data_IF_340434545904
#
_entry.id   IF_340434545904
#
_cell.length_a   1.000
_cell.length_b   1.000
_cell.length_c   1.000
_cell.angle_alpha   90.00
_cell.angle_beta   90.00
_cell.angle_gamma   90.00
#
_symmetry.space_group_name_H-M   'P 1'
#
loop_
_entity.id
_entity.type
_entity.pdbx_description
1 polymer ?
#
# COMPACT_ATOMS: atom_id res chain seq x y z
N UNK A 1 52.86 60.83 -30.87
CA UNK A 1 52.21 61.58 -29.84
C UNK A 1 51.94 60.52 -28.81
N UNK A 2 51.77 60.63 -27.08
CA UNK A 2 51.83 59.46 -25.92
C UNK A 2 50.18 60.31 -25.05
N UNK A 3 49.31 59.63 -24.80
CA UNK A 3 48.24 60.19 -24.32
C UNK A 3 48.14 61.14 -23.63
N UNK A 4 49.34 60.79 -22.38
CA UNK A 4 49.40 62.05 -21.59
C UNK A 4 49.94 63.12 -22.15
N UNK A 5 50.73 63.20 -22.98
CA UNK A 5 51.47 64.23 -23.37
C UNK A 5 50.18 65.12 -24.13
N UNK A 6 49.16 64.40 -25.29
CA UNK A 6 48.07 64.84 -25.80
C UNK A 6 47.19 65.81 -24.76
N UNK A 7 46.65 65.17 -23.52
CA UNK A 7 45.95 65.50 -22.36
C UNK A 7 46.95 66.55 -21.93
N UNK A 8 48.12 66.76 -21.81
CA UNK A 8 48.99 67.94 -20.80
C UNK A 8 49.20 69.03 -22.16
N UNK A 9 48.87 68.94 -23.24
CA UNK A 9 48.77 69.88 -24.36
C UNK A 9 47.55 70.78 -24.01
N UNK A 10 46.65 70.14 -24.05
CA UNK A 10 45.41 70.03 -24.10
C UNK A 10 44.70 70.49 -22.94
N UNK A 11 45.25 70.45 -21.58
CA UNK A 11 44.92 71.27 -20.31
C UNK A 11 44.31 70.07 -19.62
N UNK A 12 43.75 68.84 -19.75
CA UNK A 12 42.98 67.90 -19.33
C UNK A 12 43.87 66.68 -18.83
N UNK A 13 43.16 66.47 -17.37
CA UNK A 13 43.33 65.69 -16.12
C UNK A 13 43.27 64.01 -17.00
N UNK A 14 42.12 64.00 -17.78
CA UNK A 14 41.58 62.95 -18.08
C UNK A 14 41.28 62.92 -19.57
N UNK A 15 40.68 61.69 -20.25
CA UNK A 15 39.99 61.15 -21.82
C UNK A 15 38.82 62.03 -21.55
N UNK A 16 38.74 63.20 -22.72
CA UNK A 16 36.97 63.60 -22.81
C UNK A 16 36.25 62.72 -22.63
N UNK A 17 34.77 63.19 -22.19
CA UNK A 17 33.76 62.09 -22.51
C UNK A 17 33.19 61.66 -24.01
N UNK A 18 33.50 62.73 -24.60
CA UNK A 18 32.78 62.83 -25.84
C UNK A 18 33.50 63.64 -26.98
N UNK A 19 33.77 63.53 -28.12
CA UNK A 19 34.06 64.09 -29.19
C UNK A 19 33.70 66.02 -29.12
N UNK A 20 32.46 66.35 -27.84
CA UNK A 20 31.83 67.79 -28.07
C UNK A 20 32.68 68.03 -26.65
N UNK A 21 33.05 67.43 -25.80
CA UNK A 21 34.16 68.28 -24.81
C UNK A 21 35.33 68.56 -25.31
N UNK A 22 36.06 67.56 -25.78
CA UNK A 22 37.00 68.04 -27.08
C UNK A 22 37.15 68.78 -27.42
N UNK A 23 35.96 69.07 -28.59
CA UNK A 23 35.60 70.06 -29.43
C UNK A 23 35.93 71.63 -28.61
N UNK A 24 34.90 71.68 -27.52
CA UNK A 24 34.74 72.57 -26.82
C UNK A 24 36.09 73.50 -26.31
N UNK A 25 36.90 72.48 -25.91
CA UNK A 25 38.19 72.62 -25.19
C UNK A 25 39.42 73.05 -26.06
N UNK A 26 39.14 72.23 -27.55
CA UNK A 26 39.93 72.75 -28.64
C UNK A 26 39.42 74.25 -28.67
N UNK A 27 38.26 74.48 -29.12
CA UNK A 27 37.94 76.17 -29.39
C UNK A 27 38.54 77.33 -28.95
N UNK A 28 38.41 77.07 -27.69
CA UNK A 28 38.92 77.58 -26.59
C UNK A 28 40.44 77.85 -26.39
N UNK A 29 41.42 77.28 -26.41
CA UNK A 29 42.84 76.94 -26.58
C UNK A 29 42.89 77.34 -27.86
N UNK A 30 42.25 76.88 -29.12
CA UNK A 30 42.59 77.90 -30.31
C UNK A 30 42.59 79.06 -30.97
N UNK A 31 41.52 79.92 -29.97
CA UNK A 31 41.27 81.19 -29.71
C UNK A 31 43.02 81.68 -29.04
N UNK A 32 43.32 81.45 -27.72
CA UNK A 32 44.19 81.77 -27.31
C UNK A 32 45.22 81.83 -27.71
N UNK A 33 45.68 80.16 -28.78
CA UNK A 33 47.46 80.22 -29.48
C UNK A 33 47.34 80.53 -30.81
N UNK A 34 46.22 81.02 -31.68
CA UNK A 34 46.12 81.38 -32.58
C UNK A 34 47.19 82.48 -33.01
N UNK A 35 48.08 82.28 -34.04
CA UNK A 35 48.83 83.10 -34.60
C UNK A 35 48.36 84.64 -34.68
N UNK A 36 47.37 84.35 -35.22
CA UNK A 36 46.82 86.02 -35.39
C UNK A 36 46.57 86.75 -33.80
N UNK A 37 46.32 86.18 -32.92
CA UNK A 37 45.90 86.27 -31.76
C UNK A 37 47.73 86.81 -30.99
N UNK A 38 48.85 86.54 -31.44
CA UNK A 38 49.65 86.31 -30.80
C UNK A 38 50.68 85.01 -30.54
N UNK A 39 49.57 84.10 -30.80
CA UNK A 39 49.84 82.86 -30.33
C UNK A 39 51.62 82.11 -31.08
N UNK A 40 51.98 81.52 -30.73
CA UNK A 40 53.17 80.91 -31.27
C UNK A 40 52.31 79.32 -31.97
N UNK A 41 53.19 79.73 -33.96
CA UNK A 41 52.53 78.81 -34.79
C UNK A 41 53.07 77.34 -34.25
N UNK A 42 54.08 77.02 -33.38
CA UNK A 42 54.33 75.76 -33.37
C UNK A 42 53.50 75.03 -32.22
N UNK A 43 53.00 76.09 -30.98
CA UNK A 43 51.97 75.83 -30.30
C UNK A 43 50.55 75.22 -31.16
N UNK A 44 50.42 75.77 -31.41
CA UNK A 44 49.20 76.02 -32.20
C UNK A 44 49.12 74.55 -33.21
N UNK A 45 50.46 74.10 -33.99
CA UNK A 45 50.10 73.03 -34.37
C UNK A 45 50.36 71.59 -33.84
N UNK A 46 51.21 72.00 -32.34
CA UNK A 46 51.01 71.03 -31.72
C UNK A 46 49.87 70.33 -30.78
N UNK A 47 48.77 71.25 -30.60
CA UNK A 47 47.52 71.44 -30.11
C UNK A 47 46.89 70.77 -31.07
N UNK A 48 46.57 70.71 -32.42
CA UNK A 48 45.91 70.44 -33.73
C UNK A 48 46.35 68.99 -33.66
N UNK A 49 47.60 68.26 -33.58
CA UNK A 49 48.24 67.33 -33.66
C UNK A 49 47.52 66.35 -32.47
N UNK A 50 47.85 66.94 -30.82
CA UNK A 50 47.18 66.49 -30.08
C UNK A 50 45.44 65.87 -29.72
N UNK A 51 44.75 67.27 -30.33
CA UNK A 51 43.36 66.59 -30.85
C UNK A 51 42.68 65.55 -31.47
N UNK A 52 43.73 65.82 -32.71
CA UNK A 52 43.99 64.84 -33.97
C UNK A 52 43.58 63.08 -32.79
N UNK A 53 44.88 63.23 -32.21
CA UNK A 53 45.38 61.89 -31.36
C UNK A 53 44.04 61.80 -30.44
N UNK A 54 43.68 62.19 -29.43
CA UNK A 54 42.46 62.40 -28.71
C UNK A 54 41.27 61.86 -29.57
N UNK A 55 40.77 62.12 -30.70
CA UNK A 55 40.00 62.14 -31.42
C UNK A 55 39.93 60.49 -31.62
N UNK A 56 40.53 59.98 -32.22
CA UNK A 56 41.13 58.38 -32.27
C UNK A 56 41.10 57.71 -31.47
N UNK A 57 41.38 58.18 -30.70
CA UNK A 57 41.64 57.57 -29.06
C UNK A 57 39.78 57.50 -28.82
N UNK A 58 39.55 58.40 -28.85
CA UNK A 58 38.00 58.26 -28.38
C UNK A 58 37.14 57.68 -29.18
N UNK A 59 37.61 57.48 -30.62
CA UNK A 59 36.73 56.43 -31.32
C UNK A 59 37.33 55.00 -31.39
N UNK A 60 38.18 54.80 -30.71
CA UNK A 60 38.57 53.51 -30.93
C UNK A 60 37.90 52.72 -29.13
N UNK A 61 37.93 53.72 -28.39
CA UNK A 61 37.27 53.67 -26.83
C UNK A 61 35.56 53.04 -27.34
N UNK A 62 35.46 53.98 -28.13
CA UNK A 62 33.73 54.03 -28.36
C UNK A 62 33.08 52.55 -29.05
N UNK A 63 34.33 52.03 -30.25
CA UNK A 63 34.12 51.25 -30.99
C UNK A 63 34.48 49.85 -30.11
N UNK A 64 35.10 49.65 -29.05
CA UNK A 64 35.94 48.70 -28.65
C UNK A 64 34.33 48.06 -26.94
N UNK A 65 33.99 49.52 -26.81
CA UNK A 65 32.81 49.08 -25.63
C UNK A 65 31.37 48.98 -26.42
N UNK A 66 31.06 49.45 -27.82
CA UNK A 66 29.82 48.35 -28.51
C UNK A 66 30.42 47.50 -29.00
N UNK A 67 31.36 46.82 -29.51
CA UNK A 67 31.78 45.67 -29.68
C UNK A 67 31.35 44.52 -28.34
N UNK A 68 32.38 45.26 -27.42
CA UNK A 68 32.01 44.33 -26.28
C UNK A 68 30.35 44.22 -25.62
N UNK A 69 29.63 45.14 -25.51
CA UNK A 69 27.82 45.37 -25.45
C UNK A 69 27.17 44.39 -26.72
N UNK A 70 27.82 44.33 -27.69
CA UNK A 70 27.25 43.30 -28.87
C UNK A 70 27.76 42.10 -28.66
N UNK A 71 28.78 41.56 -28.00
CA UNK A 71 29.20 40.32 -27.50
C UNK A 71 28.90 39.63 -26.07
N UNK A 72 28.60 40.67 -25.11
CA UNK A 72 27.82 40.15 -24.23
C UNK A 72 26.39 40.12 -24.23
N UNK A 73 25.57 40.72 -25.59
CA UNK A 73 24.11 40.49 -25.49
C UNK A 73 23.71 39.36 -26.45
N UNK A 74 24.85 38.97 -27.52
CA UNK A 74 24.81 37.58 -28.21
C UNK A 74 25.33 36.86 -27.04
N UNK A 75 25.93 36.48 -25.71
CA UNK A 75 26.28 35.50 -25.30
C UNK A 75 24.93 35.40 -23.90
N UNK A 76 24.18 36.29 -23.67
CA UNK A 76 23.14 35.99 -23.38
C UNK A 76 22.02 36.07 -23.76
N UNK A 77 21.65 35.99 -25.36
CA UNK A 77 20.90 35.35 -26.23
C UNK A 77 21.29 33.89 -26.62
N UNK A 78 22.22 33.75 -26.32
CA UNK A 78 22.64 32.13 -26.47
C UNK A 78 22.48 31.04 -25.05
N UNK A 79 22.91 31.95 -24.13
CA UNK A 79 22.65 31.07 -22.62
C UNK A 79 20.76 31.05 -22.65
N UNK A 80 19.78 31.53 -23.02
CA UNK A 80 18.48 31.93 -22.83
C UNK A 80 17.88 30.58 -24.04
N UNK A 81 18.48 30.58 -25.17
CA UNK A 81 18.29 29.74 -25.63
C UNK A 81 18.75 28.80 -25.16
N UNK A 82 19.30 27.91 -25.10
CA UNK A 82 20.21 26.80 -24.19
C UNK A 82 19.62 26.47 -22.91
N UNK A 83 19.24 27.52 -22.37
CA UNK A 83 17.92 26.94 -20.56
C UNK A 83 16.78 26.93 -21.37
N UNK A 84 16.19 27.35 -22.43
CA UNK A 84 14.80 27.10 -23.18
C UNK A 84 14.75 25.77 -23.67
N UNK A 85 15.71 25.47 -24.28
CA UNK A 85 15.80 23.99 -25.19
C UNK A 85 15.98 22.92 -23.73
N UNK A 86 17.06 23.29 -22.61
CA UNK A 86 17.10 22.51 -21.76
C UNK A 86 16.14 21.74 -20.86
N UNK A 87 15.05 23.10 -20.78
CA UNK A 87 13.62 23.03 -20.18
C UNK A 87 12.55 22.07 -20.79
N UNK A 88 12.84 22.35 -22.45
CA UNK A 88 11.72 21.50 -23.06
C UNK A 88 12.22 19.95 -23.18
N UNK A 89 13.40 19.65 -22.96
CA UNK A 89 13.99 18.76 -22.94
C UNK A 89 13.70 17.89 -21.58
N UNK A 90 13.58 18.33 -20.64
CA UNK A 90 13.21 17.74 -19.24
C UNK A 90 11.68 17.63 -19.09
N UNK A 91 10.94 18.56 -19.54
CA UNK A 91 9.27 18.25 -19.65
C UNK A 91 9.16 17.04 -20.26
N UNK A 92 9.49 17.09 -21.42
CA UNK A 92 9.83 15.98 -22.19
C UNK A 92 9.75 14.32 -21.90
N UNK A 93 11.15 14.49 -21.47
CA UNK A 93 11.81 13.32 -20.03
C UNK A 93 10.35 12.89 -18.55
N UNK A 94 10.07 14.25 -18.20
CA UNK A 94 9.09 14.18 -17.38
C UNK A 94 7.86 13.67 -17.72
N UNK A 95 7.36 14.00 -18.69
CA UNK A 95 6.16 13.23 -19.38
C UNK A 95 6.13 11.74 -20.21
N UNK A 96 7.28 11.25 -20.41
CA UNK A 96 7.57 10.09 -20.95
C UNK A 96 7.81 9.17 -19.55
N UNK A 97 7.90 10.04 -18.46
CA UNK A 97 8.49 9.08 -17.09
C UNK A 97 7.17 8.80 -16.91
N UNK A 98 6.39 9.81 -16.60
CA UNK A 98 4.50 9.71 -15.67
C UNK A 98 4.02 8.76 -16.90
N UNK A 99 4.17 8.83 -18.11
CA UNK A 99 3.37 7.95 -19.16
C UNK A 99 3.45 6.36 -18.65
N UNK A 100 4.71 6.34 -18.48
CA UNK A 100 5.50 4.99 -18.26
C UNK A 100 4.90 4.63 -16.79
N UNK A 101 5.56 5.19 -15.61
CA UNK A 101 4.68 5.24 -14.90
C UNK A 101 3.05 4.91 -14.58
N UNK A 102 2.26 5.61 -15.33
CA UNK A 102 1.12 5.32 -15.25
C UNK A 102 0.65 4.15 -15.36
N UNK A 103 1.13 3.98 -16.92
CA UNK A 103 1.05 2.06 -17.51
C UNK A 103 1.25 0.90 -16.60
N UNK A 104 2.29 1.45 -15.53
CA UNK A 104 2.95 0.21 -14.77
C UNK A 104 1.71 0.27 -13.70
N UNK A 105 1.17 1.33 -13.01
CA UNK A 105 0.33 1.59 -11.58
C UNK A 105 -0.75 0.72 -12.80
N UNK A 106 -1.71 1.21 -13.97
CA UNK A 106 -2.88 0.47 -14.51
C UNK A 106 -2.63 -1.32 -14.61
N UNK A 107 -1.09 -1.69 -14.63
CA UNK A 107 -0.56 -2.65 -14.89
C UNK A 107 -1.05 -3.63 -13.61
N UNK A 108 -0.35 -2.97 -12.49
CA UNK A 108 -0.33 -3.37 -11.43
C UNK A 108 -2.13 -3.53 -10.80
N UNK A 109 -2.87 -2.79 -10.84
CA UNK A 109 -4.05 -2.56 -10.21
C UNK A 109 -4.70 -3.94 -11.19
N UNK A 110 -4.75 -4.13 -12.19
CA UNK A 110 -5.22 -4.92 -13.17
C UNK A 110 -4.92 -6.48 -12.45
N UNK A 111 -3.81 -6.51 -12.19
CA UNK A 111 -2.77 -8.10 -11.87
C UNK A 111 -3.53 -8.09 -9.93
N UNK A 112 -3.77 -6.99 -9.58
CA UNK A 112 -4.28 -7.31 -7.85
C UNK A 112 -5.64 -7.56 -8.51
N UNK A 113 -6.13 -7.02 -8.83
CA UNK A 113 -8.17 -7.06 -9.43
C UNK A 113 -8.48 -8.97 -9.91
N UNK A 114 -7.54 -8.83 -10.84
CA UNK A 114 -7.50 -10.50 -10.96
C UNK A 114 -7.30 -11.58 -10.26
N UNK A 115 -6.01 -11.39 -9.35
CA UNK A 115 -5.72 -12.09 -8.23
C UNK A 115 -6.73 -12.26 -7.65
N UNK A 116 -7.24 -10.87 -7.03
CA UNK A 116 -8.28 -10.24 -5.83
C UNK A 116 -9.68 -11.42 -6.41
N UNK A 117 -10.02 -11.51 -7.77
CA UNK A 117 -11.28 -11.96 -8.38
C UNK A 117 -11.08 -13.61 -8.03
N UNK A 118 -9.58 -14.09 -8.50
CA UNK A 118 -9.66 -15.44 -8.55
C UNK A 118 -9.41 -15.94 -6.54
N UNK A 119 -9.23 -14.95 -5.71
CA UNK A 119 -9.29 -15.75 -4.54
C UNK A 119 -10.87 -15.72 -3.87
N UNK A 120 -11.69 -14.62 -4.85
CA UNK A 120 -13.42 -14.77 -4.28
C UNK A 120 -14.09 -15.81 -5.09
N UNK A 121 -13.33 -16.42 -6.14
CA UNK A 121 -13.88 -17.53 -6.86
C UNK A 121 -13.54 -18.56 -6.02
N UNK A 122 -12.52 -19.19 -5.63
CA UNK A 122 -12.18 -20.05 -5.37
C UNK A 122 -12.77 -20.89 -4.15
N UNK A 123 -13.90 -20.54 -3.23
CA UNK A 123 -14.76 -21.63 -3.06
C UNK A 123 -15.37 -21.75 -3.08
N UNK A 124 -16.29 -20.89 -4.57
CA UNK A 124 -16.90 -21.37 -5.03
C UNK A 124 -16.65 -22.56 -6.11
N UNK A 125 -15.33 -22.36 -6.94
CA UNK A 125 -15.17 -23.68 -7.86
C UNK A 125 -15.10 -24.73 -6.65
N UNK A 126 -14.01 -24.67 -5.81
CA UNK A 126 -14.02 -25.61 -5.01
C UNK A 126 -15.12 -26.11 -4.57
N UNK A 127 -16.41 -25.54 -4.33
CA UNK A 127 -18.02 -26.55 -3.75
C UNK A 127 -17.98 -26.96 -4.85
N UNK A 128 -18.20 -26.49 -6.69
CA UNK A 128 -18.34 -27.13 -7.49
C UNK A 128 -17.86 -28.10 -8.22
N UNK A 129 -16.32 -27.91 -7.86
CA UNK A 129 -15.52 -29.08 -7.84
C UNK A 129 -15.77 -30.46 -7.30
N UNK A 130 -16.29 -30.24 -5.72
CA UNK A 130 -16.85 -31.02 -5.51
C UNK A 130 -18.54 -31.60 -5.44
N UNK A 131 -19.25 -31.29 -5.65
CA UNK A 131 -20.44 -31.34 -5.62
C UNK A 131 -20.76 -31.95 -7.24
N UNK A 132 -19.68 -31.92 -8.27
CA UNK A 132 -19.83 -32.84 -9.51
C UNK A 132 -19.67 -34.09 -9.77
N UNK A 133 -18.83 -34.93 -8.11
CA UNK A 133 -18.50 -36.35 -7.75
C UNK A 133 -18.56 -35.95 -6.81
N UNK A 134 -19.33 -35.80 -6.01
CA UNK A 134 -19.62 -35.81 -4.66
C UNK A 134 -19.93 -37.36 -3.95
N UNK A 135 -18.86 -37.68 -3.02
CA UNK A 135 -18.98 -38.73 -2.47
C UNK A 135 -18.82 -38.19 -0.82
N UNK A 136 -19.19 -38.69 0.11
CA UNK A 136 -19.46 -38.65 1.47
C UNK A 136 -18.69 -39.66 2.25
N UNK A 137 -17.90 -39.71 3.14
CA UNK A 137 -16.82 -40.52 4.80
C UNK A 137 -16.62 -40.40 5.44
N UNK A 138 -16.79 -41.36 6.72
CA UNK A 138 -16.17 -40.58 7.98
C UNK A 138 -14.78 -40.63 7.90
N UNK A 139 -14.45 -39.42 8.61
CA UNK A 139 -12.88 -39.27 8.59
C UNK A 139 -13.03 -38.42 10.12
N UNK A 140 -11.77 -39.20 10.65
CA UNK A 140 -11.48 -38.85 12.12
C UNK A 140 -10.38 -38.31 11.99
N UNK A 141 -10.30 -37.72 13.50
CA UNK A 141 -9.20 -36.13 13.54
C UNK A 141 -8.16 -36.90 14.13
N UNK A 142 -7.42 -37.27 13.90
CA UNK A 142 -5.81 -38.28 13.94
C UNK A 142 -4.99 -37.47 14.67
N UNK A 143 -5.18 -35.98 14.34
CA UNK A 143 -3.93 -35.24 15.46
C UNK A 143 -4.24 -33.92 15.53
N UNK A 144 -3.83 -33.08 16.24
CA UNK A 144 -4.11 -31.53 16.70
C UNK A 144 -2.35 -30.98 17.00
N UNK A 145 -2.36 -29.97 16.16
CA UNK A 145 -0.88 -29.03 16.12
C UNK A 145 -1.09 -27.93 16.62
N UNK A 146 0.17 -27.99 17.68
CA UNK A 146 0.05 -26.22 18.37
C UNK A 146 0.19 -25.07 17.41
N UNK A 147 0.02 -25.55 15.87
CA UNK A 147 0.38 -24.09 15.29
C UNK A 147 -1.28 -23.77 14.49
N UNK A 148 -2.82 -24.43 15.15
CA UNK A 148 -3.88 -24.12 14.94
C UNK A 148 -4.45 -25.23 13.57
N UNK A 149 -3.51 -26.16 13.37
CA UNK A 149 -4.39 -27.27 12.58
C UNK A 149 -4.60 -28.35 13.24
N UNK A 150 -5.61 -29.51 12.60
CA UNK A 150 -5.51 -30.18 12.93
C UNK A 150 -5.98 -31.38 11.32
N UNK A 151 -5.83 -32.31 11.85
CA UNK A 151 -5.04 -32.88 10.67
C UNK A 151 -6.69 -34.17 10.77
N UNK A 152 -7.14 -34.39 9.62
CA UNK A 152 -8.39 -35.68 9.33
C UNK A 152 -7.37 -36.57 8.24
N UNK A 153 -8.31 -37.87 8.38
CA UNK A 153 -7.85 -39.30 8.15
C UNK A 153 -9.39 -40.06 7.34
N UNK A 154 -9.19 -40.05 6.04
CA UNK A 154 -10.40 -40.95 5.91
C UNK A 154 -10.11 -41.83 4.95
N UNK A 155 -10.88 -43.24 4.49
CA UNK A 155 -10.44 -44.26 3.44
C UNK A 155 -11.31 -43.80 2.58
N UNK A 156 -11.05 -44.07 1.05
CA UNK A 156 -12.04 -44.13 0.10
C UNK A 156 -11.26 -45.54 -1.17
N UNK A 157 -12.06 -46.21 -1.43
CA UNK A 157 -11.71 -47.36 -2.29
C UNK A 157 -10.10 -48.23 -2.01
N UNK A 158 -9.86 -48.45 -0.88
CA UNK A 158 -8.37 -48.33 -0.03
C UNK A 158 -7.75 -47.81 0.19
N UNK A 159 -7.45 -46.47 0.10
CA UNK A 159 -6.47 -45.38 -0.12
C UNK A 159 -6.82 -44.76 0.79
N UNK A 160 -5.70 -44.71 1.86
CA UNK A 160 -5.80 -43.64 2.88
C UNK A 160 -5.44 -42.53 2.65
N UNK A 161 -6.43 -41.40 2.74
CA UNK A 161 -6.18 -39.90 2.62
C UNK A 161 -5.73 -38.83 3.83
N UNK A 162 -4.95 -38.07 4.00
CA UNK A 162 -4.68 -37.47 5.33
C UNK A 162 -5.01 -35.85 4.60
N UNK A 163 -5.30 -34.84 5.63
CA UNK A 163 -5.36 -33.62 5.14
C UNK A 163 -5.35 -33.08 6.77
N UNK A 164 -4.04 -31.53 6.51
CA UNK A 164 -3.96 -30.65 7.29
C UNK A 164 -5.61 -29.70 7.17
N UNK A 165 -5.95 -29.41 8.02
CA UNK A 165 -6.52 -27.98 8.25
C UNK A 165 -6.28 -27.08 8.89
N UNK A 166 -6.81 -26.06 8.94
CA UNK A 166 -6.86 -24.81 9.58
C UNK A 166 -7.80 -24.40 10.36
N UNK A 167 -7.70 -25.04 11.89
CA UNK A 167 -8.65 -24.68 12.63
C UNK A 167 -8.46 -22.67 12.96
N UNK A 168 -9.66 -22.56 13.94
CA UNK A 168 -9.75 -21.42 14.24
C UNK A 168 -9.55 -21.75 15.74
N UNK A 169 -8.85 -21.11 16.45
CA UNK A 169 -8.78 -20.66 17.90
C UNK A 169 -9.73 -20.02 19.00
N UNK A 170 -10.55 -20.61 19.86
CA UNK A 170 -11.11 -20.01 20.62
C UNK A 170 -10.95 -20.66 22.17
N UNK A 171 -10.83 -19.48 22.87
CA UNK A 171 -10.71 -18.87 24.48
C UNK A 171 -9.30 -19.37 24.84
N UNK A 172 -7.93 -19.39 23.43
CA UNK A 172 -6.90 -19.95 23.81
C UNK A 172 -6.76 -21.58 23.62
N UNK A 173 -7.52 -22.21 23.73
CA UNK A 173 -7.44 -23.26 24.11
C UNK A 173 -7.47 -24.75 23.26
N UNK A 174 -8.68 -24.54 22.60
CA UNK A 174 -9.53 -25.18 21.73
C UNK A 174 -9.06 -24.74 20.34
N UNK A 175 -9.03 -26.02 19.27
CA UNK A 175 -8.95 -25.62 17.85
C UNK A 175 -10.13 -26.42 17.48
N UNK A 176 -11.16 -25.52 16.69
CA UNK A 176 -12.29 -25.60 16.62
C UNK A 176 -12.03 -25.95 14.53
N UNK A 177 -13.17 -26.63 14.23
CA UNK A 177 -13.73 -26.49 12.77
C UNK A 177 -14.62 -25.72 12.14
N UNK A 178 -14.95 -25.84 10.76
CA UNK A 178 -15.59 -25.07 10.01
C UNK A 178 -17.19 -24.22 10.91
N UNK A 179 -18.08 -25.46 11.40
CA UNK A 179 -19.15 -25.67 11.80
C UNK A 179 -19.00 -24.99 13.68
N UNK A 180 -17.84 -24.30 14.08
CA UNK A 180 -17.68 -24.56 15.41
C UNK A 180 -17.35 -25.02 16.70
N UNK A 181 -17.37 -26.64 15.95
CA UNK A 181 -17.40 -27.52 16.73
C UNK A 181 -15.94 -27.75 17.43
N UNK A 182 -15.27 -27.95 18.51
CA UNK A 182 -13.79 -28.41 18.84
C UNK A 182 -12.97 -29.85 18.29
N UNK A 183 -12.44 -29.53 17.67
CA UNK A 183 -11.60 -31.06 17.19
C UNK A 183 -10.77 -31.16 18.18
N UNK A 184 -11.08 -32.86 18.25
CA UNK A 184 -10.42 -33.47 19.30
C UNK A 184 -10.18 -34.75 18.84
N UNK A 185 -8.98 -35.40 18.99
CA UNK A 185 -8.38 -36.71 18.65
C UNK A 185 -9.76 -38.04 18.42
N UNK A 186 -9.16 -38.54 17.38
CA UNK A 186 -10.54 -39.65 17.44
C UNK A 186 -12.14 -39.46 17.40
N UNK A 187 -12.46 -38.19 17.31
CA UNK A 187 -13.83 -37.48 16.81
C UNK A 187 -13.97 -37.77 15.50
N UNK A 188 -14.85 -37.88 14.75
CA UNK A 188 -15.37 -38.57 13.57
C UNK A 188 -16.43 -37.10 12.52
N UNK A 189 -16.13 -36.83 11.99
CA UNK A 189 -16.89 -36.16 11.30
C UNK A 189 -17.09 -36.85 9.78
N UNK A 190 -18.13 -36.29 9.00
CA UNK A 190 -18.68 -36.55 7.69
C UNK A 190 -17.43 -35.43 7.14
N UNK A 191 -16.57 -35.68 5.90
CA UNK A 191 -15.90 -35.41 5.16
C UNK A 191 -16.71 -35.48 3.22
N UNK A 192 -16.82 -34.59 2.33
CA UNK A 192 -17.31 -34.80 1.18
C UNK A 192 -16.30 -34.09 0.37
N UNK A 193 -16.16 -35.36 -0.50
CA UNK A 193 -15.15 -34.73 -1.17
C UNK A 193 -15.45 -35.35 -2.80
N UNK A 194 -14.93 -34.87 -4.09
CA UNK A 194 -14.72 -35.56 -5.22
C UNK A 194 -14.22 -36.31 -5.81
N UNK A 195 -15.00 -37.49 -5.73
CA UNK A 195 -14.59 -38.62 -6.27
C UNK A 195 -13.36 -39.33 -6.86
N UNK A 196 -12.82 -38.19 -8.33
CA UNK A 196 -11.84 -38.10 -9.21
C UNK A 196 -10.37 -37.83 -8.18
N UNK A 197 -10.58 -36.41 -7.62
CA UNK A 197 -9.62 -35.51 -7.04
C UNK A 197 -9.91 -35.25 -5.83
N UNK A 198 -9.90 -36.35 -4.45
CA UNK A 198 -10.31 -35.90 -3.34
C UNK A 198 -9.34 -34.64 -2.56
N UNK A 199 -8.64 -33.88 -3.63
CA UNK A 199 -7.89 -32.67 -3.05
C UNK A 199 -8.62 -31.58 -2.78
N UNK A 200 -10.03 -31.74 -3.59
CA UNK A 200 -10.98 -31.04 -3.37
C UNK A 200 -12.27 -32.04 -2.40
N UNK A 201 -11.86 -31.28 -0.69
CA UNK A 201 -13.10 -31.56 -0.09
C UNK A 201 -13.66 -30.39 0.57
N UNK A 202 -14.21 -30.46 1.39
CA UNK A 202 -15.21 -30.29 2.78
C UNK A 202 -15.46 -30.53 3.83
N UNK A 203 -14.96 -30.26 4.76
CA UNK A 203 -15.26 -30.91 6.09
C UNK A 203 -16.71 -30.68 6.69
N UNK A 204 -18.14 -31.88 6.88
CA UNK A 204 -19.03 -31.13 7.37
C UNK A 204 -18.83 -31.57 8.49
N UNK A 205 -18.79 -30.47 9.89
CA UNK A 205 -18.61 -30.85 11.27
C UNK A 205 -19.35 -30.56 11.76
N UNK A 206 -20.73 -29.86 11.23
CA UNK A 206 -21.97 -30.06 11.83
C UNK A 206 -22.84 -31.32 11.61
N UNK A 207 -22.31 -32.27 11.23
CA UNK A 207 -22.92 -33.95 11.29
C UNK A 207 -21.94 -34.59 11.82
N UNK A 208 -22.27 -34.90 13.21
CA UNK A 208 -21.61 -35.46 14.05
C UNK A 208 -21.96 -37.14 14.22
N UNK A 209 -21.01 -38.16 14.44
CA UNK A 209 -21.46 -39.36 14.61
C UNK A 209 -21.88 -39.90 15.89
N UNK A 210 -22.50 -40.57 16.34
CA UNK A 210 -22.83 -41.15 17.56
C UNK A 210 -21.61 -41.44 18.54
N UNK A 211 -20.42 -42.04 17.71
CA UNK A 211 -19.09 -42.16 18.97
C UNK A 211 -18.24 -40.60 19.10
N UNK A 212 -18.49 -39.47 18.36
CA UNK A 212 -18.20 -38.31 18.82
C UNK A 212 -19.10 -37.87 19.55
N UNK A 213 -20.66 -38.01 19.59
CA UNK A 213 -21.66 -37.11 20.08
C UNK A 213 -21.08 -38.25 21.87
N UNK A 214 -20.43 -39.29 21.59
CA UNK A 214 -20.18 -39.88 23.40
C UNK A 214 -19.23 -39.29 23.53
N UNK A 215 -17.82 -39.01 22.86
CA UNK A 215 -16.30 -37.97 23.25
C UNK A 215 -17.09 -36.74 23.84
N UNK A 216 -18.02 -35.77 23.01
CA UNK A 216 -18.54 -34.43 23.93
C UNK A 216 -19.12 -34.38 24.75
N UNK A 217 -20.48 -35.81 24.80
CA UNK A 217 -21.05 -36.16 26.36
C UNK A 217 -19.63 -36.27 27.21
N UNK A 218 -19.18 -37.01 27.26
CA UNK A 218 -18.11 -37.38 28.35
C UNK A 218 -17.30 -35.54 28.77
N UNK A 219 -16.97 -34.98 28.06
CA UNK A 219 -16.72 -33.29 28.52
C UNK A 219 -17.54 -32.24 28.44
N UNK A 220 -19.16 -32.94 28.46
CA UNK A 220 -20.34 -32.01 28.79
C UNK A 220 -21.16 -32.33 30.23
N UNK A 221 -21.04 -33.15 30.49
CA UNK A 221 -21.55 -34.35 31.58
C UNK A 221 -21.46 -33.37 32.70
N UNK A 222 -20.63 -32.77 33.37
CA UNK A 222 -20.30 -32.35 34.34
C UNK A 222 -21.26 -30.95 34.31
N UNK A 223 -20.98 -30.00 33.36
CA UNK A 223 -21.60 -28.77 33.24
C UNK A 223 -23.57 -29.30 33.44
N UNK A 224 -23.72 -30.33 32.95
CA UNK A 224 -25.24 -30.61 32.87
C UNK A 224 -25.65 -30.94 33.95
N UNK A 225 -24.90 -31.65 34.60
CA UNK A 225 -24.92 -32.11 36.19
C UNK A 225 -24.87 -31.26 37.04
N UNK A 226 -23.98 -30.09 36.90
CA UNK A 226 -24.13 -29.32 37.80
C UNK A 226 -25.65 -28.43 37.68
N UNK A 227 -25.52 -27.97 36.48
CA UNK A 227 -27.08 -27.33 36.18
C UNK A 227 -28.15 -27.85 36.92
N UNK A 228 -28.48 -28.87 36.51
CA UNK A 228 -29.26 -30.43 37.14
C UNK A 228 -29.36 -30.60 38.39
N UNK A 229 -28.29 -29.96 39.15
CA UNK A 229 -28.08 -30.39 40.37
C UNK A 229 -27.92 -31.83 40.94
N UNK A 230 -27.27 -32.55 40.01
CA UNK A 230 -27.44 -34.13 40.08
C UNK A 230 -25.65 -34.40 39.89
N UNK A 231 -25.38 -35.93 39.89
CA UNK A 231 -24.30 -36.69 39.61
C UNK A 231 -23.95 -36.74 38.31
N UNK A 232 -22.95 -36.78 37.48
CA UNK A 232 -22.46 -36.75 36.23
C UNK A 232 -23.44 -37.88 35.46
N UNK A 233 -23.22 -39.28 35.65
CA UNK A 233 -23.81 -40.22 35.28
C UNK A 233 -25.57 -40.92 35.38
N UNK A 234 -25.55 -39.48 36.34
CA UNK A 234 -27.29 -39.96 36.02
C UNK A 234 -28.29 -39.66 34.67
N UNK A 235 -29.09 -40.73 34.82
CA UNK A 235 -30.12 -41.06 33.74
C UNK A 235 -30.63 -39.49 32.97
N UNK A 236 -31.18 -38.90 33.88
CA UNK A 236 -31.18 -37.57 33.16
C UNK A 236 -30.47 -36.60 32.66
N UNK A 237 -29.11 -36.93 32.99
CA UNK A 237 -28.05 -35.88 32.15
C UNK A 237 -27.83 -36.92 31.06
N UNK A 238 -28.00 -37.94 30.85
CA UNK A 238 -27.75 -38.49 29.39
C UNK A 238 -28.97 -38.34 28.68
N UNK A 239 -29.85 -38.38 29.06
CA UNK A 239 -31.75 -37.71 28.47
C UNK A 239 -31.57 -36.49 28.00
N UNK A 240 -31.33 -35.30 28.83
CA UNK A 240 -30.86 -34.12 28.19
C UNK A 240 -29.44 -33.92 27.28
N UNK A 241 -28.61 -34.28 27.78
CA UNK A 241 -27.94 -34.30 26.30
C UNK A 241 -28.02 -34.79 25.08
N UNK A 242 -28.62 -35.83 25.04
CA UNK A 242 -29.17 -36.14 23.88
C UNK A 242 -30.19 -35.53 23.30
N UNK A 243 -31.16 -35.03 23.72
CA UNK A 243 -32.56 -34.31 23.93
C UNK A 243 -32.32 -32.62 23.48
N UNK A 244 -30.66 -32.48 23.66
CA UNK A 244 -30.13 -31.16 23.30
C UNK A 244 -29.28 -31.39 21.69
N UNK A 245 -28.75 -32.37 21.66
CA UNK A 245 -28.36 -33.10 20.75
C UNK A 245 -29.16 -32.86 19.26
N UNK A 246 -30.86 -33.55 19.49
CA UNK A 246 -31.56 -33.89 18.78
C UNK A 246 -32.34 -32.32 18.25
N UNK A 247 -32.35 -31.61 19.19
CA UNK A 247 -33.67 -30.63 19.04
C UNK A 247 -32.59 -29.35 18.44
N UNK A 248 -31.12 -28.86 18.62
CA UNK A 248 -30.14 -28.05 18.26
C UNK A 248 -28.95 -28.19 17.46
N UNK A 249 -28.80 -29.77 17.57
CA UNK A 249 -27.80 -30.36 16.82
C UNK A 249 -26.30 -30.11 17.34
N UNK A 250 -25.45 -29.98 16.53
CA UNK A 250 -23.76 -29.43 17.55
C UNK A 250 -23.69 -27.89 18.03
N UNK A 251 -24.85 -27.06 17.83
CA UNK A 251 -25.04 -25.94 18.06
C UNK A 251 -25.42 -25.97 19.95
N UNK A 252 -26.33 -26.52 20.03
CA UNK A 252 -26.61 -27.19 21.95
C UNK A 252 -25.55 -27.81 22.16
N UNK A 253 -24.79 -28.38 21.70
CA UNK A 253 -23.62 -28.95 22.42
C UNK A 253 -22.63 -28.14 22.63
N UNK A 254 -22.12 -27.21 21.11
CA UNK A 254 -21.12 -26.28 21.27
C UNK A 254 -21.48 -25.35 22.52
N UNK A 255 -22.76 -25.12 23.18
CA UNK A 255 -23.37 -23.99 23.87
C UNK A 255 -22.63 -24.83 25.74
N UNK A 256 -22.85 -26.08 25.46
CA UNK A 256 -22.32 -26.71 26.72
C UNK A 256 -20.51 -26.88 27.06
N UNK A 257 -20.05 -26.70 25.91
CA UNK A 257 -18.45 -26.53 26.00
C UNK A 257 -17.94 -25.27 26.16
N UNK A 258 -18.57 -23.99 25.39
CA UNK A 258 -18.04 -22.42 25.51
C UNK A 258 -19.00 -21.83 26.10
N UNK A 259 -18.11 -21.30 26.81
CA UNK A 259 -18.89 -19.90 27.49
C UNK A 259 -19.15 -18.62 26.51
N UNK A 260 -18.47 -18.64 25.10
CA UNK A 260 -19.11 -17.89 24.30
C UNK A 260 -18.69 -18.11 22.91
N UNK A 261 -19.41 -18.55 21.85
CA UNK A 261 -19.12 -19.21 20.46
C UNK A 261 -19.06 -18.17 19.95
N UNK A 262 -18.08 -18.38 18.80
CA UNK A 262 -17.83 -17.96 18.16
C UNK A 262 -18.96 -17.34 16.87
N UNK A 263 -18.90 -15.97 16.55
CA UNK A 263 -20.12 -15.38 15.74
C UNK A 263 -20.43 -16.20 14.82
N UNK A 264 -21.59 -16.85 14.17
CA UNK A 264 -22.05 -17.14 13.88
C UNK A 264 -22.84 -16.12 13.25
N UNK A 265 -23.18 -15.76 11.60
CA UNK A 265 -24.12 -14.65 11.30
C UNK A 265 -25.08 -14.61 11.82
N UNK A 266 -25.97 -15.32 12.63
CA UNK A 266 -27.70 -15.67 12.62
C UNK A 266 -28.07 -15.08 13.79
N UNK A 267 -26.66 -15.57 15.13
CA UNK A 267 -26.93 -15.69 16.54
C UNK A 267 -26.96 -13.81 17.13
N UNK A 268 -27.61 -13.53 18.10
CA UNK A 268 -27.67 -12.34 18.80
C UNK A 268 -26.40 -12.68 19.82
N UNK A 269 -25.76 -11.90 20.28
CA UNK A 269 -24.66 -11.82 21.33
C UNK A 269 -25.31 -12.44 23.16
N UNK A 270 -26.45 -12.25 23.22
CA UNK A 270 -27.25 -12.90 24.16
C UNK A 270 -27.44 -14.72 24.27
N UNK A 271 -27.42 -14.77 22.94
CA UNK A 271 -27.95 -16.52 22.61
C UNK A 271 -26.55 -17.40 22.69
N UNK A 272 -25.45 -16.92 22.97
CA UNK A 272 -24.09 -17.53 22.61
C UNK A 272 -23.26 -18.39 23.99
N UNK A 273 -24.56 -18.16 25.42
CA UNK A 273 -24.05 -18.61 26.28
C UNK A 273 -24.73 -20.31 26.77
N UNK A 274 -24.24 -21.18 27.02
CA UNK A 274 -25.32 -21.92 28.19
C UNK A 274 -26.39 -21.61 28.74
N UNK A 275 -25.55 -20.38 29.61
CA UNK A 275 -26.92 -19.85 30.81
C UNK A 275 -28.12 -19.21 29.82
N UNK A 276 -28.20 -18.66 28.37
CA UNK A 276 -29.40 -17.63 28.14
C UNK A 276 -29.65 -19.27 26.62
N UNK A 277 -29.46 -20.15 26.52
CA UNK A 277 -29.51 -21.73 25.84
C UNK A 277 -30.55 -22.05 26.94
N UNK A 278 -30.36 -21.90 28.50
CA UNK A 278 -30.85 -22.78 29.43
C UNK A 278 -32.19 -21.84 29.80
N UNK A 279 -32.26 -20.35 29.61
CA UNK A 279 -33.11 -19.25 29.63
C UNK A 279 -34.18 -19.80 29.04
N UNK A 280 -34.35 -20.74 27.83
CA UNK A 280 -35.04 -20.87 26.70
C UNK A 280 -36.46 -21.43 27.15
N UNK A 281 -37.52 -21.25 26.54
CA UNK A 281 -38.56 -21.84 27.14
C UNK A 281 -38.39 -23.49 26.53
N UNK A 282 -37.58 -23.91 25.19
CA UNK A 282 -37.40 -25.37 24.93
C UNK A 282 -36.71 -25.97 25.46
N UNK A 283 -35.59 -25.34 26.01
CA UNK A 283 -34.74 -26.27 26.83
C UNK A 283 -35.72 -26.41 28.23
N UNK A 284 -36.00 -25.37 28.73
CA UNK A 284 -36.96 -26.02 29.66
C UNK A 284 -38.02 -27.00 29.70
N UNK A 285 -38.55 -27.13 28.04
CA UNK A 285 -39.28 -28.62 28.11
C UNK A 285 -38.38 -29.37 28.39
N UNK A 286 -37.67 -29.60 27.61
CA UNK A 286 -36.50 -30.69 27.47
C UNK A 286 -35.94 -31.20 28.42
N UNK A 287 -35.86 -30.23 29.14
CA UNK A 287 -35.11 -30.61 30.97
C UNK A 287 -36.34 -31.15 31.75
N UNK A 288 -38.09 -30.77 31.63
CA UNK A 288 -38.55 -31.14 32.24
C UNK A 288 -38.79 -32.30 31.46
N UNK A 289 -38.96 -32.59 30.33
CA UNK A 289 -39.15 -34.16 30.29
C UNK A 289 -38.54 -35.06 30.33
N UNK A 290 -36.53 -34.79 30.97
CA UNK A 290 -36.38 -35.65 30.93
C UNK A 290 -36.17 -35.85 32.63
N UNK A 291 -36.92 -35.32 33.21
CA UNK A 291 -36.99 -35.51 34.55
C UNK A 291 -38.73 -35.97 34.75
N UNK A 292 -39.23 -36.34 34.29
CA UNK A 292 -40.09 -37.03 34.75
C UNK A 292 -39.93 -38.63 34.99
N UNK A 293 -40.71 -39.07 35.96
CA UNK A 293 -40.82 -40.36 36.73
C UNK A 293 -40.79 -42.00 35.77
#
# INVERSE_FOLDING_TARGET
MKLERALSIIGLDRLPKDEAELNAVYRELAKKLHPDAGGSEAAFQELGEAVGYLKRALLLLNQRVQTKARTEDALARKRAILREQMLRRRAEEDRLRNQQAQKWTIGLVVVLAVVGLWFMAQPKINHWMIERNRVERMAEVIRLDNHRTYTIEWTYKGKRFEKDINGRFIDGSWIVGPAGMPMLPGAKFVVAFNAENPNYYELLDQYIHTETAEIYFAMTKQTLANYMGTLDGDPDVVCLYWALLDEYGVDGIAHLHFRELPMRKNWSHNERTFNALAESPRFQELYRSCRLP
#
